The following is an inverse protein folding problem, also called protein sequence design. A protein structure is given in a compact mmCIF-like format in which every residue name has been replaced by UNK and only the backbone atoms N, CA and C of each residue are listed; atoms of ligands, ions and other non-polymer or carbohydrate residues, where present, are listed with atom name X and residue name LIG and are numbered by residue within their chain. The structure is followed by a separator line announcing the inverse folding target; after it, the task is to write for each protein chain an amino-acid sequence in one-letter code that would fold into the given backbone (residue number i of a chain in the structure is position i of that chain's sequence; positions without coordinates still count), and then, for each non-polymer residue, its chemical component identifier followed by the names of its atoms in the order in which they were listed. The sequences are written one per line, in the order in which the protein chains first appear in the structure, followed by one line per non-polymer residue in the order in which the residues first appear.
data_IF_702449114554
#
_entry.id   IF_702449114554
#
_cell.length_a   1.000
_cell.length_b   1.000
_cell.length_c   1.000
_cell.angle_alpha   90.00
_cell.angle_beta   90.00
_cell.angle_gamma   90.00
#
_symmetry.space_group_name_H-M   'P 1'
#
loop_
_entity.id
_entity.type
_entity.pdbx_description
1 polymer ?
#
# COMPACT_ATOMS: atom_id res chain seq x y z
N UNK A 1 9.08 -8.95 16.59
CA UNK A 1 10.21 -8.62 16.36
C UNK A 1 9.98 -7.50 14.51
N UNK A 2 9.83 -6.45 15.31
CA UNK A 2 9.85 -5.31 14.52
C UNK A 2 11.58 -5.15 13.55
N UNK A 3 11.06 -4.83 12.24
CA UNK A 3 12.16 -4.71 11.03
C UNK A 3 13.29 -4.12 11.84
N UNK A 4 13.16 -2.75 12.36
CA UNK A 4 14.49 -2.14 12.70
C UNK A 4 15.43 -3.45 13.77
N UNK A 5 14.52 -4.00 14.59
CA UNK A 5 14.72 -5.13 15.68
C UNK A 5 16.26 -5.76 14.83
N UNK A 6 15.03 -6.52 13.76
CA UNK A 6 15.93 -7.97 12.93
C UNK A 6 17.03 -7.52 12.33
N UNK A 7 17.33 -6.26 11.78
CA UNK A 7 18.60 -6.06 11.34
C UNK A 7 19.45 -5.59 12.72
N UNK A 8 18.81 -4.78 13.76
CA UNK A 8 20.24 -4.88 14.83
C UNK A 8 20.67 -6.02 15.50
N UNK A 9 20.17 -7.24 15.47
CA UNK A 9 20.08 -8.41 15.78
C UNK A 9 21.12 -8.92 14.93
N UNK A 10 20.80 -8.94 13.58
CA UNK A 10 21.80 -9.46 12.31
C UNK A 10 23.23 -8.78 12.55
N UNK A 11 22.69 -7.39 13.02
CA UNK A 11 24.58 -6.49 12.91
C UNK A 11 25.38 -7.27 14.13
N UNK A 12 24.43 -7.03 14.67
CA UNK A 12 25.16 -7.81 16.41
C UNK A 12 25.81 -9.14 16.10
N UNK A 13 25.09 -9.47 15.44
CA UNK A 13 25.70 -11.43 15.07
C UNK A 13 26.91 -11.53 14.27
N UNK A 14 27.06 -10.24 13.45
CA UNK A 14 27.74 -10.17 12.45
C UNK A 14 29.56 -9.26 12.88
N UNK A 15 28.67 -8.54 14.14
CA UNK A 15 30.07 -7.85 14.50
C UNK A 15 29.69 -6.06 13.67
N UNK A 16 28.82 -5.98 12.69
CA UNK A 16 28.98 -5.08 12.15
C UNK A 16 28.29 -3.72 13.05
N UNK A 17 28.59 -2.63 12.59
CA UNK A 17 28.36 -1.21 13.62
C UNK A 17 27.51 -0.39 12.81
N UNK A 18 26.14 -0.25 12.90
CA UNK A 18 25.12 0.09 12.19
C UNK A 18 25.53 1.59 12.90
N UNK A 19 25.25 2.19 11.72
CA UNK A 19 25.43 4.09 11.30
C UNK A 19 23.88 4.76 11.21
N UNK A 20 23.42 4.94 11.98
CA UNK A 20 21.80 5.62 11.83
C UNK A 20 22.17 6.76 11.67
N UNK A 21 21.42 6.96 9.78
CA UNK A 21 21.71 8.48 9.26
C UNK A 21 20.40 8.93 9.67
N UNK A 22 19.40 9.22 10.32
CA UNK A 22 18.48 10.23 10.84
C UNK A 22 18.01 11.13 10.13
N UNK A 23 17.68 11.27 9.12
CA UNK A 23 17.67 12.34 7.73
C UNK A 23 16.58 12.83 8.31
N UNK A 24 15.76 12.53 9.06
CA UNK A 24 14.12 13.35 9.72
C UNK A 24 14.31 13.23 10.87
N UNK A 25 12.93 14.27 11.66
CA UNK A 25 12.58 13.83 13.13
C UNK A 25 11.57 12.95 13.56
N UNK A 26 11.58 12.24 14.83
CA UNK A 26 10.96 10.97 14.82
C UNK A 26 9.41 11.29 14.42
N UNK A 27 8.98 12.32 14.59
CA UNK A 27 7.72 12.92 14.11
C UNK A 27 7.62 12.82 12.69
N UNK A 28 8.98 12.80 11.87
CA UNK A 28 8.15 12.37 10.70
C UNK A 28 8.10 11.31 10.09
N UNK A 29 9.10 10.50 10.85
CA UNK A 29 9.22 9.31 10.50
C UNK A 29 7.93 8.69 11.20
N UNK A 30 7.10 9.08 12.20
CA UNK A 30 5.54 8.76 12.78
C UNK A 30 4.66 8.98 11.96
N UNK A 31 4.72 9.84 11.21
CA UNK A 31 3.68 10.59 9.86
C UNK A 31 3.50 9.68 9.17
N UNK A 32 4.88 9.39 8.35
CA UNK A 32 5.05 8.50 6.95
C UNK A 32 4.25 7.30 7.31
N UNK A 33 4.90 6.58 8.57
CA UNK A 33 4.45 5.51 8.81
C UNK A 33 2.67 5.29 9.00
N UNK A 34 2.37 6.59 9.57
CA UNK A 34 0.63 6.38 9.28
C UNK A 34 -0.38 6.75 8.18
N UNK A 35 1.14 7.13 7.51
CA UNK A 35 0.37 7.06 5.89
C UNK A 35 0.43 6.16 5.41
N UNK A 36 1.29 5.19 5.54
CA UNK A 36 1.65 3.92 5.02
C UNK A 36 0.30 3.29 5.42
N UNK A 37 -0.14 3.13 6.26
CA UNK A 37 -0.67 2.21 7.18
C UNK A 37 -2.24 2.70 6.52
N UNK A 38 -2.69 3.82 6.10
CA UNK A 38 -3.78 4.62 5.29
C UNK A 38 -4.03 4.41 3.90
N UNK A 39 -2.94 4.25 3.46
CA UNK A 39 -3.05 4.16 2.13
C UNK A 39 -3.01 2.03 1.49
N UNK A 40 -2.19 1.40 2.63
CA UNK A 40 -2.93 0.20 2.64
C UNK A 40 -4.30 -0.08 2.79
N UNK A 41 -4.96 0.58 3.85
CA UNK A 41 -6.54 0.38 3.62
C UNK A 41 -6.88 0.91 2.61
N UNK A 42 -6.49 2.46 2.26
CA UNK A 42 -7.45 2.71 1.15
C UNK A 42 -6.92 2.07 -0.50
N UNK A 43 -6.00 1.01 -0.37
CA UNK A 43 -5.67 0.30 -1.74
C UNK A 43 -6.74 -0.82 -1.56
N UNK A 44 -7.21 -1.45 -0.07
CA UNK A 44 -8.36 -2.90 -0.11
C UNK A 44 -9.01 -2.25 -0.18
N UNK A 45 -9.85 -1.05 0.15
CA UNK A 45 -10.99 -0.16 -0.20
C UNK A 45 -11.17 -0.02 -1.59
N UNK A 46 -10.41 0.51 -2.64
CA UNK A 46 -10.49 0.89 -3.94
C UNK A 46 -10.20 -0.83 -4.98
N UNK A 47 -9.63 -1.98 -4.20
CA UNK A 47 -9.26 -2.85 -4.98
C UNK A 47 -10.65 -3.50 -4.51
N UNK A 48 -11.42 -3.61 -3.74
CA UNK A 48 -13.06 -3.90 -3.16
C UNK A 48 -14.12 -3.35 -4.04
N UNK A 49 -13.85 -2.08 -4.60
CA UNK A 49 -14.57 -1.25 -5.65
C UNK A 49 -14.23 -1.80 -6.49
N UNK A 50 -13.48 -2.29 -7.26
CA UNK A 50 -12.95 -2.77 -8.42
C UNK A 50 -13.64 -3.85 -8.72
N UNK A 51 -13.43 -4.96 -8.02
CA UNK A 51 -13.70 -6.30 -8.28
C UNK A 51 -15.16 -6.57 -7.33
N UNK A 52 -15.62 -6.00 -6.45
CA UNK A 52 -16.86 -6.05 -5.43
C UNK A 52 -17.78 -5.50 -6.08
N UNK A 53 -17.77 -4.26 -6.31
CA UNK A 53 -18.60 -3.53 -6.60
C UNK A 53 -19.56 -3.25 -7.91
N UNK A 54 -20.72 -3.09 -8.12
CA UNK A 54 -21.83 -2.62 -9.21
C UNK A 54 -21.12 -1.54 -9.98
N UNK A 55 -20.70 -0.38 -9.60
CA UNK A 55 -20.37 0.37 -9.49
C UNK A 55 -18.73 0.57 -10.57
N UNK A 56 -18.07 -0.35 -9.95
CA UNK A 56 -16.62 -0.92 -10.74
C UNK A 56 -16.58 -1.76 -11.93
N UNK A 57 -17.46 -2.22 -11.91
CA UNK A 57 -17.64 -3.36 -13.30
C UNK A 57 -17.54 -2.30 -14.52
N UNK A 58 -17.90 -0.93 -14.95
CA UNK A 58 -17.81 -0.52 -16.33
C UNK A 58 -15.62 -0.54 -16.32
N UNK A 59 -15.71 0.30 -14.86
CA UNK A 59 -14.01 0.23 -14.88
C UNK A 59 -13.07 -1.18 -15.13
N UNK A 60 -13.83 -1.86 -14.39
CA UNK A 60 -13.15 -3.33 -14.45
C UNK A 60 -13.25 -4.00 -16.27
N UNK A 61 -14.01 -3.96 -16.39
CA UNK A 61 -14.61 -4.09 -18.09
C UNK A 61 -13.43 -3.64 -19.09
N UNK A 62 -13.35 -1.92 -18.85
CA UNK A 62 -12.73 -1.17 -19.31
C UNK A 62 -10.97 -1.65 -19.61
N UNK A 63 -10.51 -1.85 -18.48
CA UNK A 63 -9.02 -3.04 -18.36
C UNK A 63 -8.98 -4.10 -18.64
N UNK A 64 -10.17 -4.84 -18.78
CA UNK A 64 -10.05 -6.54 -19.57
C UNK A 64 -10.15 -5.76 -20.84
N UNK A 65 -10.90 -5.19 -21.41
CA UNK A 65 -11.03 -4.92 -23.24
C UNK A 65 -9.36 -4.23 -23.57
N UNK A 66 -8.72 -3.23 -22.71
CA UNK A 66 -7.26 -3.12 -23.04
C UNK A 66 -6.61 -4.33 -22.57
N UNK A 67 -6.70 -5.41 -22.50
CA UNK A 67 -5.94 -6.76 -22.71
C UNK A 67 -5.30 -6.96 -20.58
N UNK A 68 -5.63 -6.20 -19.94
CA UNK A 68 -5.19 -6.78 -18.63
C UNK A 68 -6.20 -7.61 -18.15
N UNK A 69 -5.55 -8.67 -17.70
CA UNK A 69 -5.74 -9.82 -17.18
C UNK A 69 -6.20 -9.84 -15.54
N UNK A 70 -6.81 -10.85 -15.05
CA UNK A 70 -7.68 -10.40 -13.49
C UNK A 70 -5.79 -10.90 -12.61
N UNK A 71 -5.23 -11.73 -13.16
CA UNK A 71 -4.56 -11.97 -12.39
C UNK A 71 -3.28 -10.55 -12.46
N UNK A 72 -3.03 -10.35 -13.33
CA UNK A 72 -2.29 -8.86 -13.51
C UNK A 72 -2.63 -7.84 -12.43
N UNK A 73 -4.01 -7.71 -12.58
CA UNK A 73 -4.60 -6.54 -11.76
C UNK A 73 -4.40 -6.74 -10.41
N UNK A 74 -4.67 -7.85 -9.81
CA UNK A 74 -4.64 -8.33 -8.13
C UNK A 74 -2.80 -8.64 -8.01
N UNK A 75 -1.97 -8.61 -9.07
CA UNK A 75 -0.73 -8.65 -8.45
C UNK A 75 0.02 -6.85 -8.86
N UNK A 76 -0.45 -6.19 -9.31
CA UNK A 76 -0.39 -4.43 -9.16
C UNK A 76 -1.73 -4.11 -8.28
N UNK A 77 -2.02 -4.52 -7.49
CA UNK A 77 -3.29 -4.48 -6.68
C UNK A 77 -3.65 -2.86 -7.10
N UNK A 78 -4.49 -3.50 -8.63
CA UNK A 78 -4.89 -2.02 -9.23
C UNK A 78 -6.44 -1.56 -8.28
N UNK A 79 -6.78 -0.96 -7.76
CA UNK A 79 -7.91 -0.71 -7.26
C UNK A 79 -8.85 0.68 -8.24
N UNK A 80 -10.07 0.78 -7.71
CA UNK A 80 -11.14 2.19 -8.39
C UNK A 80 -11.39 2.96 -7.78
N UNK A 81 -11.47 4.69 -7.74
CA UNK A 81 -11.93 5.41 -7.01
C UNK A 81 -13.50 5.36 -7.91
N UNK A 82 -14.06 5.33 -7.18
CA UNK A 82 -15.46 6.06 -7.81
C UNK A 82 -16.00 7.53 -8.02
N UNK A 83 -16.64 8.10 -9.29
CA UNK A 83 -16.60 9.47 -9.17
C UNK A 83 -17.68 9.98 -8.57
N UNK A 84 -17.30 10.14 -6.81
CA UNK A 84 -17.74 11.27 -6.18
C UNK A 84 -17.10 11.99 -5.06
N UNK A 85 -17.73 12.91 -4.92
CA UNK A 85 -17.16 13.86 -3.79
C UNK A 85 -16.47 13.29 -2.08
N UNK A 86 -17.56 12.34 -1.79
CA UNK A 86 -17.41 11.64 -0.54
C UNK A 86 -17.99 10.25 -1.14
N UNK A 87 -16.91 9.40 -0.48
CA UNK A 87 -16.96 8.08 -0.85
C UNK A 87 -17.19 6.72 -0.05
N UNK A 88 -17.13 7.84 1.89
CA UNK A 88 -17.10 7.58 3.37
C UNK A 88 -18.38 7.89 3.68
N UNK A 89 -19.34 8.49 3.41
CA UNK A 89 -20.29 8.54 3.69
C UNK A 89 -20.97 7.23 4.53
#
# INVERSE_FOLDING_TARGET
MEFIEAIEFLAKKIGYNLKYNYSGSKESSKLKNRLVELNELAKKYFDFILFKSKKGLPSLNYLKNRGFGEKTLKEFEVGFSLDCWNNFA
#
